data_IF_751687144050
#
_entry.id   IF_751687144050
#
_cell.length_a   1.000
_cell.length_b   1.000
_cell.length_c   1.000
_cell.angle_alpha   90.00
_cell.angle_beta   90.00
_cell.angle_gamma   90.00
#
_symmetry.space_group_name_H-M   'P 1'
#
loop_
_entity.id
_entity.type
_entity.pdbx_description
1 polymer ?
#
# COMPACT_ATOMS: atom_id res chain seq x y z
N UNK A 1 53.31 52.30 29.82
CA UNK A 1 51.96 52.23 30.26
C UNK A 1 51.62 53.36 31.54
N UNK A 2 50.58 54.04 31.11
CA UNK A 2 50.37 55.09 32.04
C UNK A 2 49.16 54.50 32.82
N UNK A 3 49.39 55.31 33.82
CA UNK A 3 48.94 54.57 35.33
C UNK A 3 47.62 54.72 34.96
N UNK A 4 46.25 54.11 35.55
CA UNK A 4 45.15 53.97 35.06
C UNK A 4 44.28 55.62 35.74
N UNK A 5 45.08 55.78 36.41
CA UNK A 5 44.64 56.70 37.11
C UNK A 5 44.93 58.84 36.50
N UNK A 6 45.88 58.37 35.73
CA UNK A 6 45.41 59.54 34.68
C UNK A 6 44.85 59.39 33.71
N UNK A 7 43.68 58.57 33.36
CA UNK A 7 43.01 58.78 32.68
C UNK A 7 42.08 60.22 32.74
N UNK A 8 41.26 60.62 31.51
CA UNK A 8 40.32 61.63 32.11
C UNK A 8 38.75 60.82 32.61
N UNK A 9 38.37 62.12 33.07
CA UNK A 9 37.10 61.33 33.89
C UNK A 9 36.19 61.08 32.88
N UNK A 10 35.63 60.39 33.04
CA UNK A 10 34.70 59.02 32.13
C UNK A 10 34.94 58.80 30.77
N UNK A 11 35.99 58.22 30.17
CA UNK A 11 36.70 57.09 29.45
C UNK A 11 36.47 56.44 30.29
N UNK A 12 37.28 55.91 31.32
CA UNK A 12 36.86 54.46 31.77
C UNK A 12 35.38 54.14 31.78
N UNK A 13 34.59 55.09 32.06
CA UNK A 13 32.67 54.47 31.99
C UNK A 13 32.84 54.40 30.65
N UNK A 14 33.29 55.19 29.67
CA UNK A 14 32.48 54.81 28.27
C UNK A 14 33.15 53.31 27.57
N UNK A 15 34.33 53.08 28.12
CA UNK A 15 34.73 51.98 28.39
C UNK A 15 34.18 50.26 28.64
N UNK A 16 33.75 50.97 29.78
CA UNK A 16 33.47 49.88 30.09
C UNK A 16 31.45 50.22 29.57
N UNK A 17 31.17 50.83 29.38
CA UNK A 17 29.69 51.11 28.78
C UNK A 17 29.77 50.48 27.05
N UNK A 18 30.82 50.36 26.41
CA UNK A 18 31.27 50.14 25.23
C UNK A 18 31.13 48.47 25.36
N UNK A 19 31.80 47.92 26.18
CA UNK A 19 32.34 46.36 26.40
C UNK A 19 31.14 45.68 26.89
N UNK A 20 30.27 46.31 27.84
CA UNK A 20 29.08 45.94 28.16
C UNK A 20 28.29 45.82 27.13
N UNK A 21 27.76 46.70 26.11
CA UNK A 21 27.12 47.08 24.95
C UNK A 21 27.32 45.69 23.78
N UNK A 22 29.18 45.31 23.70
CA UNK A 22 29.40 44.44 22.63
C UNK A 22 28.97 42.65 23.25
N UNK A 23 29.14 42.61 24.83
CA UNK A 23 28.61 41.68 25.51
C UNK A 23 27.31 41.23 25.34
N UNK A 24 26.44 42.14 25.51
CA UNK A 24 25.03 41.91 25.02
C UNK A 24 24.48 41.61 23.80
N UNK A 25 25.31 42.23 22.96
CA UNK A 25 24.85 41.83 21.93
C UNK A 25 25.35 40.24 21.01
N UNK A 26 26.39 40.51 21.37
CA UNK A 26 26.80 38.71 21.17
C UNK A 26 26.06 37.73 22.15
N UNK A 27 25.63 38.13 23.29
CA UNK A 27 24.43 37.40 24.26
C UNK A 27 23.24 37.03 23.17
N UNK A 28 22.77 38.32 23.01
CA UNK A 28 21.31 38.47 22.26
C UNK A 28 21.74 37.63 21.00
N UNK A 29 22.58 37.76 20.28
CA UNK A 29 22.63 36.75 19.00
C UNK A 29 22.88 35.52 18.92
N UNK A 30 23.85 34.82 19.70
CA UNK A 30 23.70 33.62 20.14
C UNK A 30 22.55 33.23 20.53
N UNK A 31 21.59 33.64 21.58
CA UNK A 31 20.41 33.49 21.95
C UNK A 31 19.62 33.30 20.77
N UNK A 32 19.68 34.14 19.74
CA UNK A 32 17.97 34.25 18.26
C UNK A 32 18.91 32.97 17.47
N UNK A 33 19.94 33.03 17.51
CA UNK A 33 20.98 32.10 16.50
C UNK A 33 20.10 30.30 17.29
N UNK A 34 20.43 30.21 18.52
CA UNK A 34 19.83 29.13 19.12
C UNK A 34 18.14 29.37 19.07
N UNK A 35 17.67 29.73 19.34
CA UNK A 35 16.51 29.61 18.90
C UNK A 35 16.00 29.59 17.57
N UNK A 36 16.33 30.14 16.48
CA UNK A 36 16.12 29.69 15.54
C UNK A 36 16.81 28.24 14.75
N UNK A 37 17.74 28.03 15.59
CA UNK A 37 17.65 26.56 15.24
C UNK A 37 17.55 25.57 15.85
N UNK A 38 16.50 25.61 17.09
CA UNK A 38 15.29 24.87 17.59
C UNK A 38 13.97 25.09 16.66
N UNK A 39 13.71 26.15 16.21
CA UNK A 39 12.63 25.89 15.76
C UNK A 39 12.54 25.40 14.45
N UNK A 40 13.63 25.63 14.01
CA UNK A 40 14.13 24.82 12.23
C UNK A 40 13.82 23.26 12.56
N UNK A 41 14.64 22.74 13.85
CA UNK A 41 14.69 21.45 14.38
C UNK A 41 13.58 21.22 14.72
N UNK A 42 12.58 21.69 15.39
CA UNK A 42 11.12 21.41 15.63
C UNK A 42 10.28 21.32 14.13
N UNK A 43 10.44 22.13 13.15
CA UNK A 43 9.76 21.94 11.87
C UNK A 43 10.20 20.78 11.57
N UNK A 44 11.17 20.74 11.61
CA UNK A 44 11.67 19.10 10.34
C UNK A 44 11.25 18.07 11.17
N UNK A 45 11.68 18.08 12.10
CA UNK A 45 10.69 16.61 13.68
C UNK A 45 9.22 16.90 13.33
N UNK A 46 8.94 17.81 12.68
CA UNK A 46 7.09 17.72 12.23
C UNK A 46 6.85 17.36 11.15
N UNK A 47 7.20 17.78 10.15
CA UNK A 47 7.14 17.17 8.88
C UNK A 47 7.87 15.97 8.40
N UNK A 48 8.89 15.42 9.42
CA UNK A 48 9.02 13.54 9.53
C UNK A 48 8.09 13.00 9.98
N UNK A 49 7.46 13.94 11.37
CA UNK A 49 6.22 12.85 11.83
C UNK A 49 5.30 13.09 10.60
N UNK A 50 5.03 14.27 10.02
CA UNK A 50 3.72 14.20 8.67
C UNK A 50 3.73 13.04 7.23
N UNK A 51 5.31 13.04 7.39
CA UNK A 51 5.55 12.18 6.27
C UNK A 51 5.53 10.59 6.81
N UNK A 52 5.78 10.15 8.12
CA UNK A 52 5.44 8.85 8.88
C UNK A 52 4.00 8.42 8.54
N UNK A 53 3.74 9.34 9.49
CA UNK A 53 1.65 9.23 9.21
C UNK A 53 1.30 9.25 8.23
N UNK A 54 1.92 10.12 6.77
CA UNK A 54 1.07 9.55 5.49
C UNK A 54 1.72 8.49 5.09
N UNK A 55 2.47 7.84 5.08
CA UNK A 55 3.51 6.72 4.95
C UNK A 55 2.56 4.90 5.58
N UNK A 56 2.30 5.73 6.84
CA UNK A 56 1.32 4.49 7.37
C UNK A 56 -0.11 4.64 6.87
N UNK A 57 -0.60 5.62 6.86
CA UNK A 57 -2.10 5.64 6.11
C UNK A 57 -1.89 5.37 4.81
N UNK A 58 -1.14 5.61 3.99
CA UNK A 58 -1.01 4.69 2.67
C UNK A 58 -0.82 2.74 2.54
N UNK A 59 -0.09 2.70 3.60
CA UNK A 59 -0.09 1.32 3.93
C UNK A 59 -1.85 0.86 4.29
N UNK A 60 -2.04 1.37 5.21
CA UNK A 60 -3.56 1.05 5.71
C UNK A 60 -4.47 1.37 5.20
N UNK A 61 -4.34 1.83 3.68
CA UNK A 61 -5.11 2.29 2.54
C UNK A 61 -5.16 0.83 1.77
N UNK A 62 -3.50 0.36 1.20
CA UNK A 62 -3.71 -0.98 1.01
C UNK A 62 -3.98 -1.98 1.71
N UNK A 63 -4.21 -2.27 2.97
CA UNK A 63 -4.60 -2.89 3.90
C UNK A 63 -6.35 -3.27 3.67
N UNK A 64 -7.19 -2.27 3.25
CA UNK A 64 -8.01 -2.17 3.28
C UNK A 64 -8.60 -2.92 1.97
N UNK A 65 -7.88 -2.68 1.15
CA UNK A 65 -7.51 -3.12 -0.39
C UNK A 65 -7.64 -4.70 -0.58
N UNK A 66 -6.93 -4.90 0.08
CA UNK A 66 -6.58 -6.57 1.01
C UNK A 66 -7.64 -7.50 1.42
N UNK A 67 -8.39 -6.48 1.79
CA UNK A 67 -10.00 -7.19 2.97
C UNK A 67 -10.77 -6.85 1.71
N UNK A 68 -10.83 -6.20 0.90
CA UNK A 68 -12.19 -6.02 0.24
C UNK A 68 -12.07 -6.98 -1.07
N UNK A 69 -10.55 -7.04 -1.51
CA UNK A 69 -10.36 -8.55 -2.27
C UNK A 69 -10.64 -9.72 -1.81
N UNK A 70 -10.23 -10.21 -0.55
CA UNK A 70 -11.15 -11.39 -0.02
C UNK A 70 -12.68 -11.14 0.18
N UNK A 71 -12.85 -9.92 0.89
CA UNK A 71 -14.76 -10.33 0.43
C UNK A 71 -15.48 -10.93 -1.17
N UNK A 72 -14.15 -9.80 -1.64
CA UNK A 72 -14.85 -10.27 -3.67
C UNK A 72 -15.13 -11.79 -3.58
N UNK A 73 -13.95 -12.22 -3.49
CA UNK A 73 -13.04 -13.78 -3.65
C UNK A 73 -14.25 -14.67 -3.09
N UNK A 74 -14.52 -14.15 -1.64
CA UNK A 74 -15.47 -15.29 -1.05
C UNK A 74 -16.65 -15.28 -1.63
N UNK A 75 -17.45 -13.78 -2.16
CA UNK A 75 -18.54 -13.83 -2.75
C UNK A 75 -18.45 -14.58 -3.99
N UNK A 76 -17.52 -14.70 -4.77
CA UNK A 76 -17.57 -15.08 -5.63
C UNK A 76 -17.27 -16.95 -5.91
N UNK A 77 -16.61 -17.19 -4.63
CA UNK A 77 -16.87 -18.57 -4.44
C UNK A 77 -17.75 -19.38 -4.33
N UNK A 78 -18.61 -18.28 -3.31
CA UNK A 78 -20.28 -19.06 -2.94
C UNK A 78 -20.97 -19.30 -4.56
N UNK A 79 -20.75 -17.74 -5.44
CA UNK A 79 -21.23 -17.85 -6.75
C UNK A 79 -20.83 -19.18 -7.41
N UNK A 80 -19.86 -19.34 -7.43
CA UNK A 80 -18.84 -20.62 -8.57
C UNK A 80 -20.00 -22.24 -7.35
N UNK A 81 -19.92 -22.21 -6.51
CA UNK A 81 -20.29 -23.21 -5.52
C UNK A 81 -22.04 -23.64 -6.04
N UNK A 82 -22.62 -22.62 -5.98
CA UNK A 82 -24.48 -22.35 -5.85
C UNK A 82 -24.58 -23.05 -7.85
N UNK A 83 -23.31 -22.33 -8.77
CA UNK A 83 -23.54 -22.71 -10.34
C UNK A 83 -23.73 -24.32 -9.70
N UNK A 84 -22.21 -25.19 -9.69
CA UNK A 84 -21.67 -26.08 -9.86
C UNK A 84 -22.83 -26.94 -8.94
N UNK A 85 -23.33 -27.04 -8.16
CA UNK A 85 -24.02 -27.74 -7.28
C UNK A 85 -25.33 -27.81 -7.63
N UNK A 86 -25.79 -26.81 -8.88
CA UNK A 86 -26.67 -26.57 -9.71
C UNK A 86 -26.97 -27.67 -11.21
N UNK A 87 -25.77 -27.88 -11.24
CA UNK A 87 -25.30 -29.06 -12.34
C UNK A 87 -25.64 -30.08 -12.85
N UNK A 88 -26.16 -30.78 -13.54
CA UNK A 88 -26.77 -32.06 -13.48
C UNK A 88 -25.71 -32.67 -13.69
N UNK A 89 -24.29 -32.71 -14.47
CA UNK A 89 -23.63 -33.59 -14.71
C UNK A 89 -22.50 -33.50 -13.86
N UNK A 90 -21.75 -34.65 -13.19
CA UNK A 90 -20.51 -34.27 -12.27
C UNK A 90 -19.53 -34.02 -13.34
N UNK A 91 -18.77 -33.16 -12.75
CA UNK A 91 -17.18 -32.87 -12.97
C UNK A 91 -16.43 -33.90 -13.36
N UNK A 92 -15.51 -33.91 -14.24
CA UNK A 92 -14.63 -35.39 -15.24
C UNK A 92 -13.54 -34.65 -14.66
N UNK A 93 -12.57 -36.19 -14.45
CA UNK A 93 -11.58 -36.32 -13.92
C UNK A 93 -10.66 -35.05 -14.43
N UNK A 94 -10.50 -33.89 -13.76
CA UNK A 94 -8.84 -32.89 -14.02
C UNK A 94 -9.69 -31.74 -14.82
N UNK A 95 -11.18 -32.18 -14.62
CA UNK A 95 -11.49 -31.12 -15.27
C UNK A 95 -11.85 -29.41 -14.30
N UNK A 96 -11.54 -28.18 -14.98
CA UNK A 96 -11.30 -27.20 -14.18
C UNK A 96 -12.95 -26.82 -13.57
N UNK A 97 -13.62 -25.71 -12.92
CA UNK A 97 -15.05 -25.12 -12.46
C UNK A 97 -15.41 -24.44 -13.99
N UNK A 98 -14.15 -24.03 -14.73
CA UNK A 98 -14.67 -22.60 -15.96
C UNK A 98 -14.69 -23.76 -17.10
N UNK A 99 -13.94 -24.86 -17.03
CA UNK A 99 -13.97 -25.22 -18.31
C UNK A 99 -15.23 -26.33 -18.35
N UNK A 100 -15.59 -26.58 -17.06
CA UNK A 100 -17.27 -26.92 -16.62
C UNK A 100 -18.21 -26.89 -17.08
N UNK A 101 -18.07 -25.10 -16.91
CA UNK A 101 -19.15 -24.33 -17.09
C UNK A 101 -19.17 -23.82 -18.50
N UNK A 102 -18.12 -23.85 -19.35
CA UNK A 102 -17.91 -23.64 -20.66
C UNK A 102 -18.82 -24.67 -21.71
N UNK A 103 -18.40 -25.79 -21.31
CA UNK A 103 -19.10 -27.14 -21.75
C UNK A 103 -20.41 -26.79 -21.63
N UNK A 104 -21.19 -26.48 -20.29
CA UNK A 104 -22.18 -27.08 -20.22
C UNK A 104 -22.98 -25.59 -20.67
N UNK A 105 -22.73 -24.45 -20.61
CA UNK A 105 -23.10 -23.23 -20.64
C UNK A 105 -24.33 -23.01 -21.93
N UNK A 106 -24.57 -24.02 -23.21
CA UNK A 106 -25.46 -23.74 -23.83
C UNK A 106 -27.02 -24.72 -23.54
N UNK A 107 -26.85 -25.68 -22.42
CA UNK A 107 -27.56 -25.98 -22.08
C UNK A 107 -27.91 -25.94 -20.24
N UNK A 108 -27.39 -24.38 -20.13
CA UNK A 108 -28.39 -23.90 -19.14
C UNK A 108 -29.44 -23.92 -18.43
N UNK A 109 -30.03 -24.08 -17.42
CA UNK A 109 -31.32 -23.93 -17.48
C UNK A 109 -31.47 -21.92 -16.96
N UNK A 110 -32.99 -21.19 -17.50
CA UNK A 110 -32.83 -20.22 -16.95
C UNK A 110 -32.23 -19.54 -15.09
N UNK A 111 -32.35 -20.52 -14.38
CA UNK A 111 -31.71 -20.38 -13.09
C UNK A 111 -30.01 -20.45 -13.07
N UNK A 112 -29.86 -21.09 -13.74
CA UNK A 112 -28.17 -21.57 -14.09
C UNK A 112 -27.37 -20.35 -15.06
N UNK A 113 -28.34 -20.02 -16.23
CA UNK A 113 -28.03 -19.11 -16.80
C UNK A 113 -27.78 -17.63 -16.14
N UNK A 114 -28.45 -17.17 -14.85
CA UNK A 114 -28.65 -16.30 -14.12
C UNK A 114 -27.46 -16.13 -12.98
N UNK A 115 -27.40 -17.14 -12.47
CA UNK A 115 -25.88 -18.04 -11.39
C UNK A 115 -24.26 -17.14 -12.48
N UNK A 116 -24.69 -18.03 -13.57
CA UNK A 116 -23.34 -17.85 -14.46
C UNK A 116 -23.02 -16.06 -14.95
N UNK A 117 -24.71 -15.66 -15.01
CA UNK A 117 -23.96 -14.11 -15.58
C UNK A 117 -23.42 -13.02 -13.90
N UNK A 118 -24.09 -13.33 -12.97
CA UNK A 118 -23.48 -13.04 -11.73
C UNK A 118 -22.22 -13.41 -11.40
N UNK A 119 -21.84 -14.29 -11.49
CA UNK A 119 -20.74 -15.22 -11.56
C UNK A 119 -19.42 -14.41 -12.54
N UNK A 120 -19.83 -14.27 -13.85
CA UNK A 120 -19.45 -13.36 -14.65
C UNK A 120 -19.16 -11.98 -14.38
N UNK A 121 -20.30 -11.63 -14.24
CA UNK A 121 -20.38 -9.77 -13.93
C UNK A 121 -19.50 -9.45 -12.50
N UNK A 122 -19.50 -10.78 -11.50
CA UNK A 122 -18.74 -10.46 -10.33
C UNK A 122 -17.27 -9.99 -10.53
N UNK A 123 -16.50 -11.40 -11.57
CA UNK A 123 -15.60 -11.32 -12.18
C UNK A 123 -15.08 -9.80 -12.99
N UNK A 124 -15.85 -9.84 -13.87
CA UNK A 124 -15.88 -8.33 -14.83
C UNK A 124 -15.43 -7.37 -14.32
N UNK A 125 -16.75 -7.06 -13.74
CA UNK A 125 -16.88 -5.80 -12.71
C UNK A 125 -16.06 -5.70 -11.24
N UNK A 126 -16.31 -6.34 -10.01
CA UNK A 126 -15.41 -6.11 -9.03
C UNK A 126 -14.15 -6.91 -9.02
N UNK A 127 -14.02 -7.74 -9.26
CA UNK A 127 -12.69 -8.29 -9.71
C UNK A 127 -11.32 -7.42 -10.19
N UNK A 128 -12.27 -7.57 -11.23
CA UNK A 128 -11.42 -6.99 -12.19
C UNK A 128 -10.84 -5.11 -11.81
N UNK A 129 -11.67 -4.38 -10.92
CA UNK A 129 -11.60 -3.34 -10.80
C UNK A 129 -10.89 -3.20 -9.29
N UNK A 130 -11.00 -4.24 -8.64
CA UNK A 130 -10.10 -4.63 -7.33
C UNK A 130 -8.56 -4.81 -7.86
N UNK A 131 -8.66 -5.56 -8.71
CA UNK A 131 -7.25 -6.46 -8.96
C UNK A 131 -6.12 -5.04 -9.38
N UNK A 132 -7.36 -4.28 -10.66
CA UNK A 132 -6.47 -2.97 -11.00
C UNK A 132 -5.90 -2.20 -9.72
N UNK A 133 -6.80 -1.66 -9.22
CA UNK A 133 -6.57 -0.46 -7.39
C UNK A 133 -5.43 -1.62 -6.93
N UNK A 134 -5.03 -2.74 -6.44
CA UNK A 134 -3.84 -3.49 -5.88
C UNK A 134 -2.57 -3.26 -7.42
N UNK A 135 -3.23 -3.48 -8.22
CA UNK A 135 -1.70 -3.16 -9.06
C UNK A 135 -1.13 -2.12 -9.39
N UNK A 136 -2.38 -0.94 -8.97
CA UNK A 136 -1.85 0.26 -9.67
C UNK A 136 -0.77 1.15 -8.42
N UNK A 137 -1.30 0.76 -6.76
CA UNK A 137 -1.14 0.72 -5.10
C UNK A 137 0.56 0.15 -5.78
N UNK A 138 0.09 -1.56 -5.91
CA UNK A 138 1.85 -1.91 -5.43
C UNK A 138 2.67 -1.23 -6.54
N UNK A 139 2.38 -0.89 -7.92
CA UNK A 139 3.40 0.05 -9.07
C UNK A 139 3.83 1.00 -8.56
N UNK A 140 3.23 1.87 -7.17
CA UNK A 140 3.49 3.24 -6.72
C UNK A 140 4.45 3.08 -5.99
N UNK A 141 4.14 1.93 -4.77
CA UNK A 141 4.64 2.20 -3.49
C UNK A 141 5.81 1.31 -3.35
N UNK A 142 6.46 1.01 -2.44
CA UNK A 142 7.36 -0.16 -1.55
C UNK A 142 7.12 0.26 -0.25
N UNK A 143 7.51 -0.99 0.93
CA UNK A 143 7.78 -0.60 1.93
C UNK A 143 9.29 0.34 1.92
N UNK A 144 10.38 0.02 1.23
CA UNK A 144 11.21 0.86 1.16
C UNK A 144 10.99 2.25 0.72
N UNK A 145 10.29 2.66 -0.33
CA UNK A 145 9.97 3.86 -0.42
C UNK A 145 9.60 4.85 1.14
N UNK A 146 8.20 3.84 1.57
CA UNK A 146 7.56 4.18 2.87
C UNK A 146 8.23 4.84 3.72
N UNK A 147 9.13 4.00 4.48
CA UNK A 147 9.68 3.49 5.63
C UNK A 147 11.31 3.44 5.83
N UNK A 148 11.71 3.07 4.29
CA UNK A 148 13.56 2.94 4.33
C UNK A 148 13.55 1.39 4.64
N UNK A 149 14.35 1.36 4.46
CA UNK A 149 15.06 -0.34 4.65
C UNK A 149 15.22 -1.26 5.93
N UNK A 150 14.73 -1.98 5.74
CA UNK A 150 14.94 -3.04 6.80
C UNK A 150 14.33 -4.46 6.17
N UNK A 151 14.05 -5.64 7.54
CA UNK A 151 13.88 -7.16 6.72
C UNK A 151 12.62 -7.32 6.38
N UNK A 152 11.71 -6.88 7.29
CA UNK A 152 10.49 -6.58 7.34
C UNK A 152 9.77 -6.06 6.75
N UNK A 153 10.15 -4.93 5.61
CA UNK A 153 9.94 -3.94 4.72
C UNK A 153 10.43 -5.01 3.34
N UNK A 154 11.83 -5.78 3.75
CA UNK A 154 12.09 -6.62 2.65
C UNK A 154 11.55 -7.69 1.83
N UNK A 155 11.05 -8.33 3.52
CA UNK A 155 10.01 -9.04 3.22
C UNK A 155 8.55 -9.04 2.84
N UNK A 156 8.13 -7.69 3.23
CA UNK A 156 7.12 -7.18 2.61
C UNK A 156 7.40 -7.11 0.62
N UNK A 157 8.15 -6.34 0.51
CA UNK A 157 9.03 -6.08 -0.90
C UNK A 157 8.75 -7.25 -1.96
N UNK A 158 8.96 -8.08 -1.31
CA UNK A 158 9.22 -9.47 -1.81
C UNK A 158 7.18 -10.17 -2.20
N UNK A 159 6.48 -10.12 -1.18
CA UNK A 159 5.21 -10.47 -1.18
C UNK A 159 4.74 -9.29 -2.77
N UNK A 160 4.58 -8.29 -2.50
CA UNK A 160 4.50 -7.43 -3.27
C UNK A 160 5.15 -8.03 -4.82
N UNK A 161 6.22 -7.88 -4.78
CA UNK A 161 6.79 -8.38 -6.39
C UNK A 161 5.95 -9.80 -6.75
N UNK A 162 5.82 -10.49 -5.83
CA UNK A 162 4.73 -12.01 -6.09
C UNK A 162 2.92 -11.57 -5.98
N UNK A 163 2.87 -10.43 -5.70
CA UNK A 163 1.46 -9.92 -6.01
C UNK A 163 1.33 -9.72 -7.62
N UNK A 164 2.62 -7.81 -7.87
CA UNK A 164 2.55 -7.73 -9.07
C UNK A 164 2.40 -8.66 -10.32
N UNK A 165 3.18 -10.03 -10.25
CA UNK A 165 3.40 -10.92 -10.98
C UNK A 165 2.28 -11.88 -11.00
N UNK A 166 1.36 -12.16 -10.42
CA UNK A 166 -0.26 -12.72 -9.70
C UNK A 166 -0.90 -11.58 -10.71
N UNK A 167 -1.09 -10.48 -10.51
CA UNK A 167 -2.18 -9.27 -10.76
C UNK A 167 -1.95 -8.70 -12.01
N UNK A 168 -0.68 -9.37 -13.17
CA UNK A 168 -0.50 -8.73 -14.30
C UNK A 168 -0.83 -10.54 -15.33
N UNK A 169 -0.53 -11.43 -14.53
CA UNK A 169 -1.03 -12.46 -14.97
C UNK A 169 -2.01 -12.87 -15.24
N UNK A 170 -3.27 -12.25 -14.60
CA UNK A 170 -4.46 -12.35 -14.42
C UNK A 170 -5.26 -11.63 -15.17
N UNK A 171 -4.63 -10.04 -15.19
CA UNK A 171 -4.79 -9.14 -16.34
C UNK A 171 -4.57 -9.45 -17.93
N UNK A 172 -3.65 -10.30 -17.73
CA UNK A 172 -3.44 -10.64 -19.37
C UNK A 172 -4.22 -12.24 -20.04
N UNK A 173 -4.93 -12.49 -18.72
CA UNK A 173 -5.74 -14.01 -19.00
C UNK A 173 -7.56 -13.16 -19.05
N UNK A 174 -6.94 -12.71 -18.10
CA UNK A 174 -8.64 -11.46 -18.29
C UNK A 174 -9.02 -11.07 -20.20
N UNK A 175 -8.16 -10.73 -20.14
CA UNK A 175 -7.78 -10.13 -21.69
C UNK A 175 -8.25 -10.90 -22.63
N UNK A 176 -7.15 -11.85 -22.57
CA UNK A 176 -7.07 -12.90 -23.78
C UNK A 176 -7.99 -14.22 -23.75
N UNK A 177 -8.62 -14.40 -22.28
CA UNK A 177 -9.50 -15.96 -22.59
C UNK A 177 -10.86 -15.09 -21.73
N UNK A 178 -10.94 -14.24 -20.99
CA UNK A 178 -12.44 -14.30 -20.66
C UNK A 178 -13.08 -13.05 -21.41
N UNK A 179 -12.53 -11.95 -21.80
CA UNK A 179 -13.21 -10.98 -22.94
C UNK A 179 -13.52 -12.10 -23.79
N UNK A 180 -12.55 -13.10 -24.70
CA UNK A 180 -12.60 -13.03 -25.93
C UNK A 180 -14.06 -14.09 -25.83
N UNK A 181 -14.01 -14.75 -24.83
CA UNK A 181 -15.52 -16.00 -24.63
C UNK A 181 -16.29 -15.92 -23.75
N UNK A 182 -17.16 -15.74 -23.81
CA UNK A 182 -18.38 -15.28 -23.31
C UNK A 182 -18.96 -16.50 -22.17
N UNK A 183 -19.00 -17.48 -22.78
CA UNK A 183 -18.89 -19.04 -21.66
C UNK A 183 -17.76 -19.07 -20.81
N UNK A 184 -16.82 -17.93 -20.88
CA UNK A 184 -15.67 -17.95 -19.41
C UNK A 184 -16.25 -17.50 -18.45
N UNK A 185 -16.18 -17.52 -17.50
CA UNK A 185 -16.54 -17.35 -16.05
C UNK A 185 -15.67 -16.81 -14.99
N UNK A 186 -14.95 -17.37 -14.93
CA UNK A 186 -13.72 -17.81 -14.34
C UNK A 186 -12.01 -16.88 -14.67
N UNK A 187 -11.55 -16.14 -14.05
CA UNK A 187 -9.92 -15.90 -14.29
C UNK A 187 -9.24 -15.84 -12.83
N UNK A 188 -9.29 -17.42 -12.97
CA UNK A 188 -8.03 -18.04 -11.77
C UNK A 188 -8.61 -18.34 -10.28
N UNK A 189 -9.71 -18.98 -9.95
CA UNK A 189 -9.88 -19.77 -9.20
C UNK A 189 -9.36 -20.90 -8.78
N UNK A 190 -7.97 -20.54 -7.65
CA UNK A 190 -7.22 -21.10 -6.84
C UNK A 190 -6.98 -22.66 -7.97
N UNK A 191 -5.23 -22.23 -8.59
CA UNK A 191 -4.98 -23.68 -8.83
C UNK A 191 -5.28 -24.48 -9.62
N UNK A 192 -6.87 -24.35 -10.14
CA UNK A 192 -7.85 -25.47 -11.16
C UNK A 192 -6.35 -25.60 -12.44
N UNK A 193 -5.59 -24.79 -12.98
CA UNK A 193 -4.43 -25.34 -13.74
C UNK A 193 -3.14 -25.67 -13.68
N UNK A 194 -2.93 -25.43 -12.60
CA UNK A 194 -1.74 -24.98 -12.26
C UNK A 194 -0.90 -23.93 -12.79
N UNK A 195 -1.11 -23.08 -13.85
CA UNK A 195 -0.39 -22.29 -14.51
C UNK A 195 -0.54 -20.76 -14.23
N UNK A 196 -0.72 -20.53 -13.28
CA UNK A 196 -0.34 -19.09 -12.89
C UNK A 196 0.37 -19.19 -11.26
N UNK A 197 1.03 -17.95 -10.93
CA UNK A 197 1.33 -17.53 -9.68
C UNK A 197 0.06 -17.33 -8.78
N UNK A 198 0.77 -18.31 -7.76
CA UNK A 198 -0.34 -17.97 -6.04
C UNK A 198 -0.61 -16.32 -5.80
N UNK A 199 -1.32 -16.30 -5.51
CA UNK A 199 -1.68 -15.00 -4.67
C UNK A 199 -0.74 -15.31 -3.12
N UNK A 200 -0.40 -14.09 -2.70
CA UNK A 200 1.32 -13.73 -1.94
C UNK A 200 0.20 -14.12 -0.56
N UNK A 201 0.33 -15.30 -0.30
CA UNK A 201 -0.07 -15.61 1.54
C UNK A 201 0.36 -15.25 2.28
N UNK A 202 1.51 -14.34 2.53
CA UNK A 202 2.07 -14.02 4.01
C UNK A 202 1.74 -12.44 4.01
N UNK A 203 1.28 -11.39 2.34
CA UNK A 203 0.86 -10.32 2.21
C UNK A 203 0.00 -9.50 3.22
N UNK A 204 -0.97 -10.16 3.96
CA UNK A 204 -2.01 -9.48 4.56
C UNK A 204 -1.37 -9.62 6.25
N UNK A 205 -0.38 -10.57 6.27
CA UNK A 205 0.01 -10.46 7.79
C UNK A 205 1.60 -9.54 7.59
N UNK A 206 2.22 -9.67 6.74
CA UNK A 206 3.48 -8.40 6.14
C UNK A 206 2.69 -7.39 6.28
N UNK A 207 1.84 -6.50 5.97
CA UNK A 207 0.86 -4.95 5.97
C UNK A 207 0.39 -5.20 7.34
N UNK A 208 0.29 -6.13 8.15
CA UNK A 208 -0.04 -6.11 9.53
C UNK A 208 0.97 -5.92 10.31
N UNK A 209 2.32 -6.38 9.96
CA UNK A 209 3.56 -6.32 10.84
C UNK A 209 3.97 -5.02 10.63
N UNK A 210 3.57 -4.43 9.33
CA UNK A 210 4.45 -3.00 9.18
C UNK A 210 3.71 -2.09 9.64
N UNK A 211 2.51 -1.69 9.90
CA UNK A 211 1.40 -0.93 10.29
C UNK A 211 1.33 -1.36 12.10
N UNK A 212 1.64 -2.41 12.43
CA UNK A 212 2.07 -2.43 14.00
C UNK A 212 3.53 -1.49 14.83
N UNK A 213 4.75 -1.86 13.34
CA UNK A 213 5.69 -1.14 13.60
C UNK A 213 5.73 0.65 13.37
N UNK A 214 5.02 1.05 12.46
CA UNK A 214 5.08 2.08 12.00
C UNK A 214 3.45 2.64 12.15
N UNK A 215 2.80 3.04 12.94
CA UNK A 215 1.37 3.33 13.53
C UNK A 215 1.29 4.85 13.02
N UNK A 216 0.23 5.25 13.00
CA UNK A 216 -0.53 6.68 12.53
C UNK A 216 -0.56 7.31 13.16
#
# INVERSE_FOLDING_TARGET
MAPISEWPDGLFSALVAAVVSLIGFGLKELYDQRRKRQEEARQAQRAAQETQRQAARTLADFGRLLTESDAIVKAHFELRERLAVSLPQPMVPNETYNARFARLYDDFTPPQTALFRLLRSNTANSMRIQNQLLLDWADRYSAYTLFGEGPEEQAFDEQLRQLRLHLRTWRDKFQASFEADPRQSLVYLHDEDQHGKPFPKQLSAATAALLAKHPA
#
